data_IF_839753657959
#
_entry.id   IF_839753657959
#
_cell.length_a   1.000
_cell.length_b   1.000
_cell.length_c   1.000
_cell.angle_alpha   90.00
_cell.angle_beta   90.00
_cell.angle_gamma   90.00
#
_symmetry.space_group_name_H-M   'P 1'
#
loop_
_entity.id
_entity.type
_entity.pdbx_description
1 polymer ?
#
# COMPACT_ATOMS: atom_id res chain seq x y z
N UNK A 1 4.88 15.11 8.07
CA UNK A 1 5.00 13.57 8.72
C UNK A 1 6.11 12.84 7.55
N UNK A 2 6.40 12.00 8.59
CA UNK A 2 7.91 11.40 7.86
C UNK A 2 7.54 9.92 7.14
N UNK A 3 7.91 10.09 5.66
CA UNK A 3 7.74 9.23 4.95
C UNK A 3 9.44 8.52 5.24
N UNK A 4 9.16 7.62 5.93
CA UNK A 4 10.30 6.40 6.61
C UNK A 4 10.30 5.17 5.89
N UNK A 5 11.21 4.58 5.17
CA UNK A 5 11.36 3.70 4.98
C UNK A 5 12.01 2.60 6.55
N UNK A 6 12.25 2.93 7.37
CA UNK A 6 12.69 2.37 8.50
C UNK A 6 11.47 1.39 9.33
N UNK A 7 11.30 -0.04 9.17
CA UNK A 7 11.20 -0.90 9.70
C UNK A 7 9.31 -0.97 8.77
N UNK A 8 9.49 -0.54 7.34
CA UNK A 8 7.64 -0.96 7.32
C UNK A 8 7.73 -1.47 5.97
N UNK A 9 6.56 -2.85 6.01
CA UNK A 9 6.84 -3.06 4.79
C UNK A 9 6.48 -2.96 3.22
N UNK A 10 6.54 -3.75 2.35
CA UNK A 10 6.41 -2.81 0.92
C UNK A 10 5.07 -2.58 0.55
N UNK A 11 3.80 -3.38 1.65
CA UNK A 11 2.70 -2.75 1.51
C UNK A 11 2.23 -1.32 2.22
N UNK A 12 2.95 -1.26 3.56
CA UNK A 12 2.63 0.02 4.30
C UNK A 12 3.21 1.30 3.71
N UNK A 13 5.04 0.44 3.26
CA UNK A 13 5.37 2.23 2.56
C UNK A 13 4.40 2.82 1.20
N UNK A 14 4.07 1.71 0.25
CA UNK A 14 3.86 1.77 -0.95
C UNK A 14 2.18 2.92 -0.60
N UNK A 15 1.43 1.68 0.39
CA UNK A 15 0.05 3.22 0.84
C UNK A 15 0.40 4.35 1.24
N UNK A 16 1.28 4.28 2.78
CA UNK A 16 1.39 5.50 2.50
C UNK A 16 1.81 6.59 1.51
N UNK A 17 3.11 6.10 0.59
CA UNK A 17 3.36 6.92 -0.10
C UNK A 17 2.18 7.38 -1.39
N UNK A 18 1.37 6.74 -1.75
CA UNK A 18 0.40 6.76 -2.75
C UNK A 18 -0.73 7.77 -2.23
N UNK A 19 -0.74 7.82 -0.58
CA UNK A 19 -1.63 8.47 0.32
C UNK A 19 -1.23 10.08 0.27
N UNK A 20 -0.07 10.25 0.20
CA UNK A 20 0.42 11.41 0.65
C UNK A 20 0.36 12.11 -1.27
N UNK A 21 0.92 10.85 -1.90
CA UNK A 21 0.63 11.51 -3.35
C UNK A 21 -0.91 12.20 -3.44
N UNK A 22 -1.74 10.92 -2.44
CA UNK A 22 -3.53 11.75 -3.02
C UNK A 22 -3.84 12.80 -2.46
N UNK A 23 -2.92 12.83 -1.58
CA UNK A 23 -3.20 14.63 -0.53
C UNK A 23 -3.02 15.80 -1.46
N UNK A 24 -1.66 15.16 -1.91
CA UNK A 24 -0.77 16.08 -3.24
C UNK A 24 -2.17 16.52 -3.86
N UNK A 25 -2.69 15.65 -5.07
CA UNK A 25 -2.96 15.43 -6.16
C UNK A 25 -4.19 16.06 -6.24
N UNK A 26 -5.08 15.88 -5.17
CA UNK A 26 -6.62 16.16 -4.78
C UNK A 26 -6.71 17.30 -4.15
N UNK A 27 -5.98 17.80 -3.18
CA UNK A 27 -6.04 18.84 -2.34
C UNK A 27 -5.13 19.74 -2.61
N UNK A 28 -4.13 20.05 -3.69
CA UNK A 28 -2.84 20.77 -3.83
C UNK A 28 -2.63 20.94 -2.48
N UNK A 29 -2.35 22.52 -2.62
CA UNK A 29 -0.86 23.32 -1.45
C UNK A 29 -1.24 23.30 -0.17
N UNK A 30 -3.08 23.08 0.05
CA UNK A 30 -3.81 22.88 1.50
C UNK A 30 -3.49 21.56 2.25
N UNK A 31 -2.93 20.65 1.88
CA UNK A 31 -2.50 19.15 1.78
C UNK A 31 -1.21 19.31 2.82
N UNK A 32 -0.37 20.03 2.67
CA UNK A 32 0.70 20.63 3.49
C UNK A 32 0.58 21.10 4.57
N UNK A 33 -0.94 21.67 5.08
CA UNK A 33 -1.08 22.45 6.43
C UNK A 33 -1.81 21.39 7.25
N UNK A 34 -2.33 19.84 6.64
CA UNK A 34 -2.92 18.87 7.39
C UNK A 34 -1.32 18.25 8.29
N UNK A 35 -0.24 18.93 8.26
CA UNK A 35 0.80 18.63 9.82
C UNK A 35 0.44 19.31 11.01
N UNK A 36 -0.82 19.74 11.35
CA UNK A 36 -0.64 20.55 12.74
C UNK A 36 -2.32 19.81 13.24
N UNK A 37 -2.34 18.54 13.16
CA UNK A 37 -3.48 18.05 13.72
C UNK A 37 -4.98 18.10 13.45
N UNK A 38 -5.21 18.53 11.76
CA UNK A 38 -6.41 18.13 11.68
C UNK A 38 -7.14 16.91 11.53
N UNK A 39 -8.13 16.49 12.13
CA UNK A 39 -8.68 15.04 12.54
C UNK A 39 -8.31 13.99 11.30
N UNK A 40 -8.22 12.84 11.58
CA UNK A 40 -8.37 11.28 11.00
C UNK A 40 -9.39 11.25 10.63
N UNK A 41 -10.60 11.77 10.44
CA UNK A 41 -11.59 11.84 9.85
C UNK A 41 -12.06 12.63 8.98
N UNK A 42 -11.28 13.60 8.34
CA UNK A 42 -11.82 14.70 7.29
C UNK A 42 -12.00 13.71 5.97
N UNK A 43 -12.90 14.52 5.00
CA UNK A 43 -13.01 13.88 3.94
C UNK A 43 -12.26 13.50 3.16
N UNK A 44 -11.02 14.75 3.00
CA UNK A 44 -9.84 14.88 2.50
C UNK A 44 -8.82 13.25 3.08
N UNK A 45 -8.49 12.50 3.82
CA UNK A 45 -8.19 12.01 4.51
C UNK A 45 -8.66 10.35 3.61
N UNK A 46 -10.06 10.34 3.73
CA UNK A 46 -10.94 9.28 3.23
C UNK A 46 -10.57 9.61 1.71
N UNK A 47 -10.75 10.81 1.24
CA UNK A 47 -10.22 10.44 -0.44
C UNK A 47 -8.79 10.12 -0.53
N UNK A 48 -7.81 10.58 -0.05
CA UNK A 48 -6.52 10.16 -0.18
C UNK A 48 -6.23 8.54 0.10
N UNK A 49 -7.02 7.97 1.23
CA UNK A 49 -7.20 6.87 1.02
C UNK A 49 -7.86 5.68 0.18
N UNK A 50 -9.01 6.51 -0.17
CA UNK A 50 -9.45 5.64 -1.51
C UNK A 50 -8.66 5.90 -2.49
N UNK A 51 -7.90 7.17 -3.17
CA UNK A 51 -6.81 7.10 -4.01
C UNK A 51 -6.00 5.79 -3.63
N UNK A 52 -5.09 5.75 -2.99
CA UNK A 52 -4.25 4.82 -2.56
C UNK A 52 -4.82 3.48 -2.76
N UNK A 53 -5.68 3.14 -2.42
CA UNK A 53 -6.09 2.17 -2.74
C UNK A 53 -6.17 1.67 -3.99
N UNK A 54 -7.24 2.54 -4.51
CA UNK A 54 -7.29 2.58 -6.27
C UNK A 54 -6.25 2.22 -6.92
N UNK A 55 -4.98 3.05 -6.76
CA UNK A 55 -3.42 3.08 -7.28
C UNK A 55 -3.42 1.31 -6.99
N UNK A 56 -3.18 0.80 -5.80
CA UNK A 56 -2.63 -0.74 -5.43
C UNK A 56 -3.49 -1.66 -5.86
N UNK A 57 -4.76 -1.76 -6.47
CA UNK A 57 -5.94 -2.12 -6.71
C UNK A 57 -6.28 -1.51 -8.30
N UNK A 58 -6.36 -2.07 -9.37
CA UNK A 58 -6.72 -1.45 -10.74
C UNK A 58 -8.15 -1.21 -10.29
N UNK A 59 -8.93 -0.71 -10.70
CA UNK A 59 -10.25 -0.73 -11.13
C UNK A 59 -11.10 -1.51 -12.19
N UNK A 60 -10.13 -2.11 -12.93
CA UNK A 60 -10.21 -2.94 -13.74
C UNK A 60 -10.16 -4.58 -13.43
N UNK A 61 -9.74 -4.68 -12.17
CA UNK A 61 -9.65 -5.89 -11.29
C UNK A 61 -9.72 -5.84 -9.96
N UNK A 62 -11.25 -4.73 -9.88
CA UNK A 62 -11.64 -4.65 -8.26
C UNK A 62 -12.41 -6.30 -8.11
N UNK A 63 -13.50 -6.62 -9.37
CA UNK A 63 -14.13 -7.45 -9.26
C UNK A 63 -13.37 -8.90 -8.91
N UNK A 64 -12.14 -9.01 -9.44
CA UNK A 64 -11.45 -10.10 -9.37
C UNK A 64 -10.60 -10.42 -8.15
N UNK A 65 -10.16 -9.04 -7.45
CA UNK A 65 -9.65 -8.61 -6.05
C UNK A 65 -11.03 -9.40 -5.02
N UNK A 66 -11.99 -8.71 -4.99
CA UNK A 66 -12.98 -9.10 -4.37
C UNK A 66 -13.60 -11.07 -4.52
N UNK A 67 -13.60 -11.81 -5.75
CA UNK A 67 -13.18 -13.14 -5.65
C UNK A 67 -11.92 -13.86 -5.02
N UNK A 68 -11.07 -13.13 -4.82
CA UNK A 68 -9.75 -13.49 -4.93
C UNK A 68 -9.66 -14.43 -3.71
N UNK A 69 -9.20 -15.51 -3.71
CA UNK A 69 -9.07 -16.46 -2.37
C UNK A 69 -7.61 -16.01 -1.69
N UNK A 70 -7.33 -16.25 -0.10
CA UNK A 70 -6.55 -15.84 0.51
C UNK A 70 -5.39 -16.17 0.48
N UNK A 71 -4.80 -17.20 -0.85
CA UNK A 71 -4.21 -18.14 -0.52
C UNK A 71 -2.78 -18.21 -2.00
N UNK A 72 -1.47 -18.08 -1.13
CA UNK A 72 -0.23 -17.81 -1.83
C UNK A 72 -0.56 -17.53 -3.27
N UNK A 73 -0.69 -18.76 -3.87
CA UNK A 73 -0.75 -19.15 -5.03
C UNK A 73 -1.84 -18.16 -5.75
N UNK A 74 -2.96 -18.06 -5.59
CA UNK A 74 -3.45 -16.63 -5.80
C UNK A 74 -3.41 -15.42 -5.97
N UNK A 75 -2.70 -15.36 -4.82
CA UNK A 75 -2.19 -13.44 -4.55
C UNK A 75 -0.71 -13.68 -5.70
N UNK A 76 0.01 -13.84 -5.71
CA UNK A 76 0.91 -14.04 -6.55
C UNK A 76 0.41 -14.29 -8.04
N UNK A 77 -0.92 -15.08 -8.46
CA UNK A 77 -1.35 -14.84 -9.63
C UNK A 77 -1.75 -13.31 -9.94
N UNK A 78 -2.70 -12.79 -9.40
CA UNK A 78 -3.51 -11.50 -9.22
C UNK A 78 -2.05 -10.64 -9.00
N UNK A 79 -1.17 -10.53 -8.44
CA UNK A 79 0.18 -9.51 -8.38
C UNK A 79 0.38 -9.31 -9.45
N UNK A 80 0.92 -9.91 -9.89
CA UNK A 80 1.53 -10.11 -11.18
C UNK A 80 0.43 -9.94 -12.57
N UNK A 81 -0.70 -10.18 -12.70
CA UNK A 81 -1.87 -9.47 -12.75
C UNK A 81 -2.07 -8.01 -12.94
N UNK A 82 -1.92 -7.53 -11.45
CA UNK A 82 -1.79 -6.08 -11.43
C UNK A 82 -0.72 -5.53 -11.75
N UNK A 83 0.09 -6.11 -11.98
CA UNK A 83 1.62 -5.60 -12.15
C UNK A 83 2.40 -4.65 -10.59
N UNK A 84 1.82 -5.66 -9.67
CA UNK A 84 1.94 -4.98 -8.02
C UNK A 84 2.76 -6.15 -7.35
N UNK A 85 2.99 -5.96 -6.67
CA UNK A 85 4.06 -7.16 -5.32
C UNK A 85 3.10 -7.55 -4.53
N UNK A 86 3.03 -8.84 -4.65
CA UNK A 86 2.05 -9.59 -3.76
C UNK A 86 2.38 -9.16 -2.72
N UNK A 87 3.51 -8.78 -1.47
CA UNK A 87 3.41 -8.19 -0.16
C UNK A 87 2.13 -6.86 -0.18
N UNK A 88 2.05 -6.02 -1.24
CA UNK A 88 0.44 -5.00 -1.35
C UNK A 88 -1.07 -5.67 -1.26
N UNK A 89 -1.10 -6.46 -2.11
CA UNK A 89 -2.13 -7.75 -2.32
C UNK A 89 -2.56 -8.44 -0.88
N UNK A 90 -1.43 -8.83 -0.34
CA UNK A 90 -1.75 -9.07 1.42
C UNK A 90 -2.31 -8.31 2.12
N UNK A 91 -1.36 -7.05 2.06
CA UNK A 91 -1.68 -5.64 3.14
C UNK A 91 -2.83 -5.25 2.56
N UNK A 92 -3.55 -5.23 1.24
CA UNK A 92 -5.13 -5.19 1.06
C UNK A 92 -6.10 -6.15 1.57
N UNK A 93 -5.44 -7.14 1.50
CA UNK A 93 -6.34 -8.07 2.14
C UNK A 93 -6.91 -8.27 3.43
N UNK A 94 -5.99 -7.24 4.49
CA UNK A 94 -6.03 -7.71 5.30
C UNK A 94 -6.17 -5.81 5.76
N UNK A 95 -6.20 -5.28 5.32
CA UNK A 95 -6.40 -3.87 5.60
C UNK A 95 -8.26 -4.27 5.03
N UNK A 96 -8.74 -4.97 4.57
CA UNK A 96 -10.23 -5.40 4.36
C UNK A 96 -10.95 -6.43 5.27
N UNK A 97 -9.94 -6.62 6.43
CA UNK A 97 -10.58 -8.11 6.71
C UNK A 97 -10.30 -9.28 6.25
N UNK A 98 -10.17 -9.53 5.10
CA UNK A 98 -10.13 -10.92 4.21
C UNK A 98 -9.26 -11.36 4.64
N UNK A 99 -8.23 -11.29 5.57
CA UNK A 99 -6.93 -11.80 5.92
C UNK A 99 -6.71 -11.27 7.33
N UNK A 100 -6.19 -12.41 8.04
CA UNK A 100 -5.59 -12.31 9.17
C UNK A 100 -4.57 -11.02 9.28
N UNK A 101 -3.94 -10.13 9.83
CA UNK A 101 -2.63 -9.21 10.06
C UNK A 101 -1.53 -9.96 10.73
N UNK A 102 -1.70 -11.39 10.90
CA UNK A 102 -0.81 -11.88 11.27
C UNK A 102 -0.04 -13.16 10.33
N UNK A 103 -1.27 -13.26 8.94
CA UNK A 103 -1.08 -14.05 8.11
C UNK A 103 -0.52 -13.72 6.52
N UNK A 104 0.59 -14.36 6.19
CA UNK A 104 1.05 -14.21 5.17
C UNK A 104 2.33 -13.29 5.31
N UNK A 105 2.82 -12.66 5.97
CA UNK A 105 3.75 -11.88 6.29
C UNK A 105 4.78 -12.09 5.54
N UNK A 106 5.08 -13.34 5.31
CA UNK A 106 6.50 -13.70 4.93
C UNK A 106 6.14 -13.26 3.39
N UNK A 107 5.23 -12.73 2.75
CA UNK A 107 5.27 -12.38 1.45
C UNK A 107 5.31 -11.05 1.07
N UNK A 108 5.44 -10.03 2.38
CA UNK A 108 5.65 -8.95 2.70
C UNK A 108 7.30 -8.57 2.26
N UNK A 109 7.66 -7.98 1.95
CA UNK A 109 9.26 -7.31 1.66
C UNK A 109 9.21 -6.40 3.05
N UNK A 110 10.63 -6.36 3.84
CA UNK A 110 10.55 -5.36 4.26
C UNK A 110 12.03 -4.37 3.77
N UNK A 111 11.23 -2.53 4.22
CA UNK A 111 12.97 -2.08 3.10
C UNK A 111 13.13 -1.49 4.43
N UNK A 112 14.86 -2.00 4.44
CA UNK A 112 15.85 -1.50 5.36
C UNK A 112 16.70 -0.54 3.89
N UNK A 113 17.70 0.45 4.27
CA UNK A 113 18.42 0.96 3.63
C UNK A 113 19.70 -0.07 3.51
N UNK A 114 19.68 -0.89 4.50
CA UNK A 114 21.43 -1.95 4.59
C UNK A 114 20.34 -3.19 3.28
N UNK A 115 19.32 -3.01 3.06
CA UNK A 115 18.39 -4.15 2.45
C UNK A 115 18.43 -3.86 0.68
N UNK A 116 18.53 -2.08 0.57
CA UNK A 116 18.46 -1.43 -0.60
C UNK A 116 19.77 -1.65 -1.08
N UNK A 117 20.34 -1.42 -0.24
CA UNK A 117 22.34 -1.53 -0.88
C UNK A 117 22.80 -2.69 -1.37
N UNK A 118 22.11 -3.76 -0.55
CA UNK A 118 22.55 -5.13 -0.75
C UNK A 118 22.50 -5.49 -2.25
N UNK A 119 21.21 -5.57 -2.75
CA UNK A 119 20.11 -5.43 -4.32
C UNK A 119 20.83 -5.44 -5.23
N UNK A 120 21.51 -3.48 -4.79
CA UNK A 120 22.29 -2.93 -6.12
C UNK A 120 23.58 -3.29 -6.36
N UNK A 121 24.21 -4.19 -5.90
CA UNK A 121 25.42 -4.63 -5.84
C UNK A 121 25.58 -6.10 -6.18
N UNK A 122 24.77 -6.58 -6.68
CA UNK A 122 24.65 -7.95 -7.48
C UNK A 122 23.91 -7.55 -9.09
N UNK A 123 25.38 -7.52 -9.91
CA UNK A 123 24.97 -7.49 -11.26
C UNK A 123 24.45 -8.77 -12.33
#
# INVERSE_FOLDING_TARGET
>A
MVLSFRYRTDDQFWFTFFHEAGHLLLHGKDALFLEDGSDVTSPEEAEANEFAARLLIPDALLTEFRALRPLPKDIFDFARRAEVAPGMIVGQLQHHNRLGKDRLNYLKRRYSWDAILSDSATP
#
